data_IF_890489334614
#
_entry.id   IF_890489334614
#
_cell.length_a   1.000
_cell.length_b   1.000
_cell.length_c   1.000
_cell.angle_alpha   90.00
_cell.angle_beta   90.00
_cell.angle_gamma   90.00
#
_symmetry.space_group_name_H-M   'P 1'
#
loop_
_entity.id
_entity.type
_entity.pdbx_description
1 polymer ?
#
# COMPACT_ATOMS: atom_id res chain seq x y z
N UNK A 1 10.77 -5.38 -6.06
CA UNK A 1 10.69 -3.58 -6.74
C UNK A 1 11.94 -3.13 -5.83
N UNK A 2 12.71 -2.22 -6.21
CA UNK A 2 13.49 -1.05 -4.73
C UNK A 2 12.68 0.14 -4.81
N UNK A 3 12.99 0.53 -3.11
CA UNK A 3 12.45 1.91 -2.62
C UNK A 3 13.73 2.61 -2.86
N UNK A 4 13.70 3.84 -3.38
CA UNK A 4 14.60 4.80 -3.88
C UNK A 4 14.91 6.18 -3.55
N UNK A 5 15.19 6.76 -2.86
CA UNK A 5 15.28 8.07 -2.67
C UNK A 5 15.78 9.03 -3.52
N UNK A 6 15.20 10.82 -2.96
CA UNK A 6 15.75 11.71 -4.14
C UNK A 6 16.91 11.42 -4.40
N UNK A 7 18.01 10.91 -4.04
CA UNK A 7 19.12 10.83 -4.96
C UNK A 7 19.23 9.61 -5.62
N UNK A 8 18.11 8.82 -5.52
CA UNK A 8 18.16 7.75 -6.18
C UNK A 8 18.80 6.33 -5.72
N UNK A 9 18.97 6.29 -4.20
CA UNK A 9 20.16 5.64 -3.70
C UNK A 9 18.88 4.65 -2.90
N UNK A 10 18.97 3.06 -2.93
CA UNK A 10 17.63 1.91 -2.13
C UNK A 10 17.87 2.37 -1.00
N UNK A 11 16.31 2.53 -0.76
CA UNK A 11 16.57 2.94 0.67
C UNK A 11 15.65 1.27 1.23
N UNK A 12 14.93 0.70 0.36
CA UNK A 12 14.52 -0.72 0.83
C UNK A 12 14.15 -1.47 -0.76
N UNK A 13 13.86 -2.78 -0.51
CA UNK A 13 13.40 -3.62 -1.61
C UNK A 13 12.39 -4.85 -1.04
N UNK A 14 11.18 -4.19 -1.76
CA UNK A 14 10.16 -4.84 -1.77
C UNK A 14 10.04 -6.06 -2.71
N UNK A 15 10.25 -7.28 -2.01
CA UNK A 15 10.59 -8.67 -2.07
C UNK A 15 9.59 -9.74 -1.54
N UNK A 16 8.55 -10.06 -2.15
CA UNK A 16 7.98 -11.25 -0.84
C UNK A 16 7.41 -12.06 -1.84
N UNK A 17 7.20 -13.65 -1.36
CA UNK A 17 6.47 -14.52 -2.58
C UNK A 17 4.83 -14.02 -2.08
N UNK A 18 4.16 -14.40 -3.31
CA UNK A 18 2.72 -14.33 -3.22
C UNK A 18 2.27 -15.04 -2.24
N UNK A 19 1.55 -14.63 -1.93
CA UNK A 19 0.45 -15.18 -0.24
C UNK A 19 -0.89 -14.64 -0.84
N UNK A 20 -1.74 -15.63 -1.26
CA UNK A 20 -3.84 -15.43 -1.12
C UNK A 20 -4.32 -14.63 0.00
N UNK A 21 -3.70 -15.04 1.07
CA UNK A 21 -4.48 -15.23 2.58
C UNK A 21 -3.76 -13.61 3.28
N UNK A 22 -2.26 -13.42 2.65
CA UNK A 22 -2.06 -12.31 3.54
C UNK A 22 -2.30 -11.25 2.27
N UNK A 23 -2.34 -11.56 0.83
CA UNK A 23 -3.52 -10.29 0.09
C UNK A 23 -4.58 -10.08 0.53
N UNK A 24 -5.41 -11.09 1.01
CA UNK A 24 -7.39 -10.90 0.83
C UNK A 24 -6.66 -10.37 2.54
N UNK A 25 -6.11 -10.56 3.51
CA UNK A 25 -6.06 -10.29 4.83
C UNK A 25 -5.14 -8.59 5.05
N UNK A 26 -5.26 -8.00 4.16
CA UNK A 26 -4.71 -6.34 3.96
C UNK A 26 -3.17 -6.52 4.66
N UNK A 27 -2.49 -7.78 4.72
CA UNK A 27 -1.28 -8.00 5.45
C UNK A 27 -0.12 -7.11 4.26
N UNK A 28 -0.15 -7.74 3.24
CA UNK A 28 0.84 -7.19 2.32
C UNK A 28 0.07 -6.77 0.67
N UNK A 29 0.46 -6.07 0.25
CA UNK A 29 -0.01 -5.60 -0.84
C UNK A 29 1.14 -5.51 -2.32
N UNK A 30 1.09 -6.10 -3.68
CA UNK A 30 1.15 -6.22 -5.23
C UNK A 30 1.80 -4.96 -5.12
N UNK A 31 3.38 -4.44 -5.13
CA UNK A 31 3.55 -3.45 -5.73
C UNK A 31 3.01 -3.20 -7.18
N UNK A 32 1.93 -2.65 -7.69
CA UNK A 32 1.31 -2.54 -8.94
C UNK A 32 3.17 -2.23 -9.67
N UNK A 33 3.47 -1.24 -9.69
CA UNK A 33 4.67 -1.17 -10.44
C UNK A 33 6.21 -2.43 -11.05
N UNK A 34 5.77 -3.23 -10.09
CA UNK A 34 6.73 -4.46 -10.65
C UNK A 34 5.46 -5.48 -10.72
N UNK A 35 4.19 -5.29 -11.15
CA UNK A 35 3.62 -6.33 -11.59
C UNK A 35 3.44 -6.13 -13.66
N UNK A 36 3.32 -7.45 -14.15
CA UNK A 36 3.49 -7.02 -15.27
C UNK A 36 1.96 -7.66 -15.91
N UNK A 37 0.94 -7.45 -16.54
CA UNK A 37 -0.59 -8.16 -16.52
C UNK A 37 -0.41 -8.29 -18.54
N UNK A 38 -0.85 -9.23 -18.57
CA UNK A 38 -1.08 -10.02 -20.10
C UNK A 38 -2.18 -9.46 -20.30
N UNK A 39 -2.25 -9.07 -21.15
CA UNK A 39 -3.47 -8.07 -22.43
C UNK A 39 -4.53 -8.87 -22.27
N UNK A 40 -4.90 -9.96 -22.47
CA UNK A 40 -6.17 -10.63 -22.23
C UNK A 40 -6.91 -10.62 -20.75
N UNK A 41 -6.54 -10.30 -19.73
CA UNK A 41 -6.70 -9.92 -18.44
C UNK A 41 -7.39 -8.64 -18.36
N UNK A 42 -7.43 -8.01 -19.42
CA UNK A 42 -7.95 -6.77 -19.33
C UNK A 42 -9.39 -6.45 -20.57
N UNK A 43 -9.20 -7.96 -20.91
CA UNK A 43 -10.54 -8.20 -21.95
C UNK A 43 -11.92 -8.98 -21.04
N UNK A 44 -10.79 -9.43 -20.13
CA UNK A 44 -11.39 -10.79 -19.39
C UNK A 44 -12.34 -10.07 -17.84
N UNK A 45 -11.02 -9.14 -17.33
CA UNK A 45 -11.70 -8.53 -16.00
C UNK A 45 -12.03 -7.39 -16.34
N UNK A 46 -11.93 -6.47 -17.59
CA UNK A 46 -12.44 -4.92 -17.78
C UNK A 46 -11.18 -4.23 -17.31
N UNK A 47 -11.19 -3.06 -17.89
CA UNK A 47 -10.10 -1.94 -17.38
C UNK A 47 -9.74 -1.45 -16.24
N UNK A 48 -9.25 -0.57 -15.89
CA UNK A 48 -8.92 0.15 -14.70
C UNK A 48 -10.40 0.83 -13.84
N UNK A 49 -10.82 0.90 -12.95
CA UNK A 49 -12.51 1.40 -12.66
C UNK A 49 -11.84 2.84 -12.38
N UNK A 50 -11.81 3.77 -12.97
CA UNK A 50 -12.00 5.14 -13.30
C UNK A 50 -12.56 6.04 -11.82
N UNK A 51 -13.45 5.22 -10.92
CA UNK A 51 -14.31 5.40 -10.10
C UNK A 51 -13.21 5.46 -8.75
N UNK A 52 -12.39 5.06 -8.69
CA UNK A 52 -10.95 4.87 -7.74
C UNK A 52 -10.31 5.82 -8.36
N UNK A 53 -9.98 6.54 -7.39
CA UNK A 53 -8.80 7.68 -8.16
C UNK A 53 -7.38 7.45 -7.52
N UNK A 54 -7.09 6.35 -6.74
CA UNK A 54 -5.95 6.35 -5.86
C UNK A 54 -5.49 4.50 -5.81
N UNK A 55 -6.42 3.88 -6.04
CA UNK A 55 -6.57 2.48 -5.56
C UNK A 55 -7.16 1.67 -6.58
N UNK A 56 -7.17 2.20 -8.16
CA UNK A 56 -7.80 1.60 -9.41
C UNK A 56 -6.67 0.60 -10.18
N UNK A 57 -5.95 0.40 -9.02
CA UNK A 57 -4.94 -0.62 -9.94
C UNK A 57 -4.85 -2.13 -8.75
N UNK A 58 -5.19 -1.52 -7.32
CA UNK A 58 -5.77 -2.56 -6.57
C UNK A 58 -7.23 -3.16 -6.77
N UNK A 59 -7.93 -2.57 -6.99
CA UNK A 59 -9.65 -2.76 -7.68
C UNK A 59 -9.53 -3.95 -8.53
N UNK A 60 -8.29 -3.67 -10.19
CA UNK A 60 -7.84 -4.48 -10.98
C UNK A 60 -7.48 -6.06 -10.14
N UNK A 61 -6.24 -5.74 -9.30
CA UNK A 61 -5.69 -6.84 -8.51
C UNK A 61 -6.70 -7.66 -8.30
N UNK A 62 -7.53 -7.20 -7.24
CA UNK A 62 -8.61 -7.88 -6.66
C UNK A 62 -9.25 -8.75 -7.61
N UNK A 63 -9.56 -8.67 -8.79
CA UNK A 63 -10.51 -8.93 -9.40
C UNK A 63 -9.84 -9.93 -10.24
N UNK A 64 -8.89 -9.77 -10.82
CA UNK A 64 -7.48 -10.51 -11.51
C UNK A 64 -6.96 -11.86 -10.32
N UNK A 65 -6.87 -11.58 -9.30
CA UNK A 65 -6.13 -12.50 -8.17
C UNK A 65 -7.65 -13.16 -7.41
N UNK A 66 -8.83 -13.24 -7.73
CA UNK A 66 -9.85 -14.02 -7.29
C UNK A 66 -9.75 -15.02 -8.36
N UNK A 67 -9.25 -14.94 -9.29
CA UNK A 67 -9.01 -16.09 -10.13
C UNK A 67 -7.88 -16.07 -10.47
N UNK A 68 -7.18 -15.80 -10.57
CA UNK A 68 -5.54 -16.03 -11.25
C UNK A 68 -4.51 -16.19 -10.09
N UNK A 69 -3.57 -17.30 -9.93
CA UNK A 69 -2.44 -16.61 -9.19
C UNK A 69 -1.02 -16.00 -9.81
N UNK A 70 -0.29 -15.07 -9.41
CA UNK A 70 0.37 -14.20 -10.01
C UNK A 70 2.06 -15.41 -10.17
N UNK A 71 2.79 -15.15 -11.19
CA UNK A 71 4.34 -15.85 -11.32
C UNK A 71 4.69 -15.16 -10.58
N UNK A 72 5.90 -15.43 -9.21
CA UNK A 72 6.32 -14.74 -8.33
C UNK A 72 7.97 -14.80 -9.58
N UNK A 73 8.38 -14.29 -9.46
CA UNK A 73 10.01 -14.34 -10.20
C UNK A 73 11.19 -13.41 -9.41
N UNK A 74 11.40 -14.56 -8.29
CA UNK A 74 12.79 -14.27 -7.03
C UNK A 74 13.87 -13.76 -7.81
N UNK A 75 14.69 -12.19 -6.49
CA UNK A 75 15.71 -12.02 -7.75
C UNK A 75 15.88 -10.72 -8.55
N UNK A 76 14.28 -10.31 -9.11
CA UNK A 76 14.17 -9.40 -10.11
C UNK A 76 13.88 -8.14 -9.74
N UNK A 77 15.30 -7.41 -9.89
CA UNK A 77 14.23 -6.02 -9.42
C UNK A 77 14.15 -5.32 -10.75
N UNK A 78 12.59 -4.87 -10.87
CA UNK A 78 12.33 -4.78 -12.81
C UNK A 78 11.84 -3.12 -12.25
N UNK A 79 12.01 -2.42 -11.00
CA UNK A 79 11.48 -1.40 -11.33
C UNK A 79 11.54 -0.57 -10.02
N UNK A 80 12.58 1.17 -10.23
CA UNK A 80 12.30 1.35 -8.93
C UNK A 80 11.52 2.85 -8.54
N UNK A 81 10.90 2.40 -7.71
CA UNK A 81 10.04 3.40 -7.05
C UNK A 81 10.28 4.40 -6.31
N UNK A 82 10.26 5.72 -6.63
CA UNK A 82 10.86 6.76 -5.54
C UNK A 82 9.46 7.39 -4.56
N UNK A 83 10.10 7.15 -3.23
CA UNK A 83 9.69 7.13 -2.01
C UNK A 83 8.58 9.06 -1.75
N UNK A 84 7.47 8.85 -2.02
CA UNK A 84 6.75 10.19 -1.89
C UNK A 84 5.63 10.43 -3.30
N UNK A 85 4.80 9.22 -3.78
CA UNK A 85 4.19 9.33 -4.20
C UNK A 85 2.05 10.01 -4.19
N UNK A 86 1.50 9.58 -4.78
CA UNK A 86 0.26 10.30 -4.12
C UNK A 86 -0.92 9.47 -2.91
N UNK A 87 0.12 7.78 -3.46
CA UNK A 87 -0.53 6.96 -2.27
C UNK A 87 -0.22 7.12 -1.01
N UNK A 88 1.14 7.40 -0.93
CA UNK A 88 1.85 7.42 0.25
C UNK A 88 2.13 8.78 0.72
N UNK A 89 1.48 9.98 0.33
CA UNK A 89 1.32 11.22 1.16
C UNK A 89 0.33 11.17 2.06
N UNK A 90 0.72 11.80 3.36
CA UNK A 90 0.23 11.38 4.69
C UNK A 90 -1.54 12.16 4.32
N UNK A 91 -1.19 13.23 3.55
CA UNK A 91 -2.99 13.90 3.16
C UNK A 91 -3.78 12.97 2.79
N UNK A 92 -3.40 12.41 1.77
CA UNK A 92 -4.41 11.11 1.28
C UNK A 92 -4.70 10.13 1.71
N UNK A 93 -4.13 9.59 2.86
CA UNK A 93 -4.12 8.46 3.95
C UNK A 93 -5.07 8.25 3.93
N UNK A 94 -6.20 9.02 4.67
CA UNK A 94 -7.83 8.55 4.90
C UNK A 94 -8.55 8.06 3.80
N UNK A 95 -8.22 8.91 2.15
CA UNK A 95 -8.83 9.00 1.08
C UNK A 95 -8.55 7.13 0.63
N UNK A 96 -7.03 6.66 0.70
CA UNK A 96 -6.49 5.58 0.37
C UNK A 96 -7.14 4.63 0.70
N UNK A 97 -7.34 4.83 2.20
CA UNK A 97 -8.43 3.65 3.28
C UNK A 97 -9.56 3.63 3.16
N UNK A 98 -10.44 4.79 2.62
CA UNK A 98 -11.57 5.05 2.22
C UNK A 98 -11.63 3.64 1.21
N UNK A 99 -11.18 4.60 0.25
CA UNK A 99 -11.05 3.27 -1.35
C UNK A 99 -10.84 1.72 -0.83
N UNK A 100 -9.68 1.43 -0.19
CA UNK A 100 -9.69 0.12 0.44
C UNK A 100 -10.58 -0.36 0.68
N UNK A 101 -10.97 0.11 1.20
CA UNK A 101 -12.50 -0.11 2.54
C UNK A 101 -13.56 -0.91 1.70
N UNK A 102 -14.37 0.05 0.54
CA UNK A 102 -14.56 -0.29 -0.22
C UNK A 102 -14.76 -1.24 -1.09
N UNK A 103 -13.17 -1.30 -1.98
CA UNK A 103 -13.36 -2.73 -2.50
C UNK A 103 -12.88 -4.05 -1.95
N UNK A 104 -12.48 -3.96 -0.62
CA UNK A 104 -12.62 -4.94 0.31
C UNK A 104 -14.24 -5.07 0.75
N UNK A 105 -14.94 -4.75 0.59
CA UNK A 105 -16.13 -4.98 0.90
C UNK A 105 -16.65 -5.43 -0.59
N UNK A 106 -16.36 -4.69 -1.72
CA UNK A 106 -16.90 -5.36 -2.60
C UNK A 106 -16.79 -6.62 -3.14
N UNK A 107 -15.34 -7.04 -3.02
CA UNK A 107 -14.33 -8.05 -3.95
C UNK A 107 -13.85 -9.30 -2.62
N UNK A 108 -14.32 -8.71 -1.72
CA UNK A 108 -13.78 -9.46 -0.53
C UNK A 108 -15.18 -10.34 0.45
N UNK A 109 -15.89 -9.44 0.63
CA UNK A 109 -17.22 -9.54 1.22
C UNK A 109 -17.04 -9.15 2.62
N UNK A 110 -15.76 -8.69 2.90
CA UNK A 110 -15.75 -8.10 4.37
C UNK A 110 -14.15 -7.25 4.46
N UNK A 111 -14.52 -6.14 5.71
CA UNK A 111 -13.14 -5.42 6.06
C UNK A 111 -12.53 -6.22 6.72
N UNK A 112 -11.15 -6.51 6.20
CA UNK A 112 -9.76 -6.94 7.13
C UNK A 112 -9.60 -5.91 8.67
N UNK A 113 -9.48 -6.47 9.56
CA UNK A 113 -9.60 -5.47 10.38
C UNK A 113 -7.84 -5.16 10.70
N UNK A 114 -6.98 -5.76 10.06
CA UNK A 114 -5.88 -4.90 9.60
C UNK A 114 -6.06 -3.21 9.35
N UNK A 115 -7.21 -3.51 8.31
CA UNK A 115 -7.15 -2.25 7.45
C UNK A 115 -7.93 -1.07 8.20
N UNK A 116 -8.94 -1.89 9.31
CA UNK A 116 -9.56 -0.89 10.18
C UNK A 116 -8.53 -0.42 10.84
N UNK A 117 -7.75 -1.06 11.59
CA UNK A 117 -6.37 -0.74 12.35
C UNK A 117 -5.70 0.79 11.61
N UNK A 118 -5.66 0.33 10.27
CA UNK A 118 -4.43 1.53 9.27
C UNK A 118 -5.46 2.40 9.71
N UNK A 119 -6.87 2.77 9.53
CA UNK A 119 -7.80 3.75 9.47
C UNK A 119 -7.76 4.37 10.94
N UNK A 120 -7.63 3.82 11.80
CA UNK A 120 -7.20 4.78 13.61
C UNK A 120 -5.94 4.99 13.28
N UNK A 121 -5.12 4.68 13.18
CA UNK A 121 -3.68 4.76 13.15
C UNK A 121 -3.62 6.16 12.13
N UNK A 122 -3.88 6.16 10.73
CA UNK A 122 -4.39 7.39 10.24
C UNK A 122 -4.69 8.41 10.63
N UNK A 123 -5.80 8.59 11.20
CA UNK A 123 -6.48 9.62 11.67
C UNK A 123 -6.33 9.93 12.87
N UNK A 124 -5.55 9.14 13.56
CA UNK A 124 -5.09 9.27 15.01
C UNK A 124 -4.04 10.68 14.55
N UNK A 125 -2.90 9.87 13.74
CA UNK A 125 -1.91 11.05 12.77
C UNK A 125 -2.51 12.53 12.16
N UNK A 126 -3.33 12.23 11.78
CA UNK A 126 -3.70 13.30 11.43
C UNK A 126 -4.64 14.19 12.19
N UNK A 127 -4.70 13.54 13.38
CA UNK A 127 -5.63 14.66 14.52
C UNK A 127 -3.69 15.14 15.06
N UNK A 128 -2.83 14.52 15.77
CA UNK A 128 -2.04 14.68 16.30
C UNK A 128 -1.00 16.15 15.54
N UNK A 129 -1.16 15.83 14.07
CA UNK A 129 -0.47 16.93 13.19
C UNK A 129 -1.27 18.09 13.11
N UNK A 130 -2.66 17.92 13.33
CA UNK A 130 -4.09 19.46 13.30
C UNK A 130 -3.66 19.70 14.63
N UNK A 131 -2.97 19.11 15.64
CA UNK A 131 -2.79 19.64 17.23
C UNK A 131 -1.94 20.30 17.59
N UNK A 132 -0.77 19.87 16.98
CA UNK A 132 0.70 20.32 17.21
C UNK A 132 1.89 20.14 15.88
N UNK A 133 0.98 20.10 15.55
CA UNK A 133 2.23 19.82 13.80
C UNK A 133 3.05 18.69 13.92
N UNK A 134 4.37 18.73 13.97
CA UNK A 134 5.71 17.71 13.42
C UNK A 134 6.07 17.60 14.84
N UNK A 135 5.86 18.72 15.75
CA UNK A 135 6.39 18.75 17.22
C UNK A 135 5.75 17.44 17.86
N UNK A 136 4.56 17.18 17.47
CA UNK A 136 3.67 16.19 18.31
C UNK A 136 3.67 14.44 17.50
N UNK A 137 3.83 14.72 16.01
CA UNK A 137 3.48 13.58 15.58
C UNK A 137 4.86 12.67 15.58
N UNK A 138 6.34 13.51 15.23
CA UNK A 138 6.97 12.62 15.15
C UNK A 138 7.63 11.94 16.69
N UNK A 139 7.72 12.40 17.40
CA UNK A 139 8.13 11.60 18.60
C UNK A 139 7.30 10.27 18.67
N UNK A 140 5.90 10.78 18.91
CA UNK A 140 4.77 9.37 18.50
C UNK A 140 5.01 8.32 17.75
N UNK A 141 5.44 9.13 16.26
CA UNK A 141 5.53 7.94 15.07
C UNK A 141 7.05 7.32 15.69
N UNK A 142 8.07 8.27 15.81
CA UNK A 142 9.07 7.32 16.05
C UNK A 142 9.28 6.26 17.09
N UNK A 143 8.52 6.62 18.29
CA UNK A 143 8.49 5.50 19.28
C UNK A 143 7.88 4.33 18.59
N UNK A 144 6.13 4.60 17.88
CA UNK A 144 5.72 3.38 17.12
C UNK A 144 6.73 2.35 16.72
N UNK A 145 7.73 3.37 15.41
CA UNK A 145 8.66 2.36 14.80
C UNK A 145 9.62 2.17 15.69
N UNK A 146 10.50 2.42 16.55
CA UNK A 146 11.46 1.68 17.42
C UNK A 146 10.62 0.32 18.18
N UNK A 147 9.52 0.43 18.59
CA UNK A 147 9.08 -0.57 19.88
C UNK A 147 8.17 -1.76 18.63
N UNK A 148 7.73 -1.11 17.72
CA UNK A 148 6.44 -1.93 16.97
C UNK A 148 7.17 -2.55 15.84
N UNK A 149 8.50 -1.85 15.00
CA UNK A 149 8.62 -2.39 13.50
C UNK A 149 10.37 -2.46 13.86
N UNK A 150 11.01 -2.13 15.29
CA UNK A 150 12.35 -2.22 15.01
C UNK A 150 12.99 -1.45 14.03
N UNK A 151 12.61 -0.18 13.39
CA UNK A 151 12.84 0.17 12.41
C UNK A 151 13.82 1.84 12.99
N UNK A 152 14.89 2.20 12.30
CA UNK A 152 15.26 3.31 12.87
C UNK A 152 14.55 4.95 12.82
N UNK A 153 14.33 5.77 13.43
CA UNK A 153 13.67 7.01 13.80
C UNK A 153 13.92 8.02 12.57
N UNK A 154 12.68 8.59 11.59
CA UNK A 154 12.95 9.01 10.74
C UNK A 154 13.56 10.55 10.85
N UNK A 155 14.34 10.54 10.34
CA UNK A 155 14.74 12.37 10.37
C UNK A 155 14.59 12.74 9.43
N UNK A 156 14.09 14.17 9.43
CA UNK A 156 13.98 14.94 8.25
C UNK A 156 14.66 15.94 8.34
#
# INVERSE_FOLDING_TARGET
MALVDARGERVDLLERPWSPADFRGCRYNLPHQAVFHHRSLFREFGPFDTRFRIAADFDFLLRVLAHDEPAYLPGLTVTHMQVGGLSSTRRNAPAVVREEIRLYRRHVGGVPWMLLWWLVKAWGKAGLHRLGGDRLALPVTNLYRRLVRGQAPLRY
#
